data_IF_213691098594
#
_entry.id   IF_213691098594
#
_cell.length_a   1.000
_cell.length_b   1.000
_cell.length_c   1.000
_cell.angle_alpha   90.00
_cell.angle_beta   90.00
_cell.angle_gamma   90.00
#
_symmetry.space_group_name_H-M   'P 1'
#
loop_
_entity.id
_entity.type
_entity.pdbx_description
1 polymer ?
#
# COMPACT_ATOMS: atom_id res chain seq x y z
N UNK A 1 -41.08 -10.26 19.38
CA UNK A 1 -40.59 -9.97 17.75
C UNK A 1 -39.10 -10.63 18.22
N UNK A 2 -38.32 -11.57 18.08
CA UNK A 2 -36.66 -11.59 17.90
C UNK A 2 -36.00 -10.32 17.16
N UNK A 3 -35.11 -9.62 18.37
CA UNK A 3 -34.90 -8.69 16.98
C UNK A 3 -33.82 -9.22 16.01
N UNK A 4 -34.55 -8.83 14.39
CA UNK A 4 -33.63 -9.22 13.24
C UNK A 4 -32.86 -8.47 13.26
N UNK A 5 -31.52 -8.90 13.42
CA UNK A 5 -29.58 -8.53 13.23
C UNK A 5 -30.04 -8.12 11.35
N UNK A 6 -28.74 -7.14 11.63
CA UNK A 6 -28.09 -6.70 10.31
C UNK A 6 -28.15 -7.89 9.32
N UNK A 7 -28.23 -7.90 8.67
CA UNK A 7 -27.74 -9.30 7.69
C UNK A 7 -25.88 -9.35 7.38
N UNK A 8 -25.08 -10.46 7.39
CA UNK A 8 -24.00 -10.37 6.78
C UNK A 8 -23.78 -9.68 5.66
N UNK A 9 -24.21 -9.32 5.00
CA UNK A 9 -24.22 -8.49 3.64
C UNK A 9 -24.40 -7.41 3.40
N UNK A 10 -25.14 -6.83 4.40
CA UNK A 10 -25.44 -5.65 4.90
C UNK A 10 -24.35 -4.99 5.65
N UNK A 11 -23.84 -6.09 6.84
CA UNK A 11 -22.48 -5.72 7.57
C UNK A 11 -21.57 -5.42 6.83
N UNK A 12 -21.28 -6.52 5.49
CA UNK A 12 -20.26 -6.16 4.33
C UNK A 12 -20.01 -4.73 3.96
N UNK A 13 -21.31 -4.57 3.12
CA UNK A 13 -21.77 -2.97 2.69
C UNK A 13 -21.15 -1.88 3.41
N UNK A 14 -21.55 -1.69 4.65
CA UNK A 14 -21.26 -0.93 5.55
C UNK A 14 -20.29 -0.87 6.21
N UNK A 15 -19.39 -1.82 6.05
CA UNK A 15 -17.80 -1.52 6.40
C UNK A 15 -17.32 -1.10 5.09
N UNK A 16 -17.01 -1.87 4.13
CA UNK A 16 -16.34 -1.67 2.53
C UNK A 16 -17.17 0.21 2.51
N UNK A 17 -18.28 0.92 2.80
CA UNK A 17 -18.92 1.83 2.71
C UNK A 17 -17.96 2.83 3.47
N UNK A 18 -17.80 2.53 4.95
CA UNK A 18 -16.92 3.28 6.05
C UNK A 18 -15.76 3.38 5.45
N UNK A 19 -14.73 2.61 5.06
CA UNK A 19 -13.55 2.46 4.78
C UNK A 19 -13.10 3.21 3.56
N UNK A 20 -14.02 2.74 2.29
CA UNK A 20 -13.91 2.99 1.31
C UNK A 20 -14.88 3.75 0.63
N UNK A 21 -16.05 4.28 0.79
CA UNK A 21 -16.62 4.87 0.63
C UNK A 21 -18.31 4.47 -0.34
N UNK A 22 -18.85 4.37 -0.12
CA UNK A 22 -20.23 4.00 -0.61
C UNK A 22 -20.34 4.25 -2.17
N UNK A 23 -19.44 3.96 -3.40
CA UNK A 23 -19.04 3.39 -4.33
C UNK A 23 -18.37 2.55 -4.69
N UNK A 24 -17.13 1.68 -4.04
CA UNK A 24 -16.71 0.52 -3.05
C UNK A 24 -17.84 -0.42 -3.36
N UNK A 25 -18.42 0.06 -2.18
CA UNK A 25 -19.66 -0.82 -1.28
C UNK A 25 -20.75 -1.10 -2.53
N UNK A 26 -20.69 -0.56 -3.41
CA UNK A 26 -21.84 -0.90 -4.38
C UNK A 26 -21.02 -1.80 -5.49
N UNK A 27 -19.86 -1.78 -5.95
CA UNK A 27 -19.21 -2.35 -6.81
C UNK A 27 -18.75 -4.00 -5.86
N UNK A 28 -19.42 -5.00 -6.19
CA UNK A 28 -19.25 -6.67 -5.52
C UNK A 28 -17.83 -7.28 -6.40
N UNK A 29 -17.28 -6.73 -7.77
CA UNK A 29 -16.06 -7.50 -8.09
C UNK A 29 -14.71 -6.67 -8.14
N UNK A 30 -14.94 -5.27 -7.44
CA UNK A 30 -13.62 -4.70 -7.23
C UNK A 30 -12.84 -4.51 -8.34
N UNK A 31 -12.85 -4.51 -9.71
CA UNK A 31 -12.59 -4.37 -10.87
C UNK A 31 -12.44 -3.41 -11.44
N UNK A 32 -13.53 -2.36 -10.71
CA UNK A 32 -13.23 -1.14 -11.78
C UNK A 32 -12.34 -0.56 -11.07
N UNK A 33 -12.14 0.72 -11.71
CA UNK A 33 -10.90 1.91 -11.62
C UNK A 33 -11.38 2.99 -10.71
N UNK A 34 -12.80 3.10 -10.13
CA UNK A 34 -13.20 3.81 -8.97
C UNK A 34 -12.62 2.89 -7.45
N UNK A 35 -12.53 1.64 -7.51
CA UNK A 35 -12.37 0.97 -6.38
C UNK A 35 -10.75 1.71 -6.40
N UNK A 36 -10.11 1.33 -7.54
CA UNK A 36 -8.70 1.73 -6.95
C UNK A 36 -8.18 3.25 -6.55
N UNK A 37 -9.26 3.54 -7.07
CA UNK A 37 -8.95 5.41 -6.99
C UNK A 37 -9.68 5.40 -5.50
N UNK A 38 -10.79 5.08 -5.03
CA UNK A 38 -11.15 5.21 -3.57
C UNK A 38 -10.41 4.61 -2.36
N UNK A 39 -9.67 3.59 -2.86
CA UNK A 39 -8.51 3.03 -2.21
C UNK A 39 -7.69 3.45 -2.01
N UNK A 40 -6.97 3.61 -3.23
CA UNK A 40 -5.66 5.17 -3.32
C UNK A 40 -6.20 6.36 -2.36
N UNK A 41 -7.20 6.87 -2.29
CA UNK A 41 -7.51 7.71 -1.34
C UNK A 41 -8.02 7.45 0.07
N UNK A 42 -8.09 6.19 0.49
CA UNK A 42 -7.73 6.19 1.66
C UNK A 42 -6.78 6.04 2.18
N UNK A 43 -5.99 5.08 1.46
CA UNK A 43 -4.27 5.04 2.02
C UNK A 43 -3.39 6.30 2.14
N UNK A 44 -4.09 7.31 1.14
CA UNK A 44 -3.41 8.94 0.99
C UNK A 44 -3.54 9.42 2.41
N UNK A 45 -4.62 9.35 3.06
CA UNK A 45 -5.18 9.28 4.75
C UNK A 45 -3.91 9.17 5.33
N UNK A 46 -3.61 8.24 5.57
CA UNK A 46 -2.06 7.85 6.25
C UNK A 46 -0.72 8.30 6.17
N UNK A 47 -1.12 8.49 4.60
CA UNK A 47 0.36 9.65 4.64
C UNK A 47 0.61 10.65 4.68
N UNK A 48 -0.75 11.21 3.93
CA UNK A 48 -0.83 13.00 4.45
C UNK A 48 -0.55 13.94 5.41
N UNK A 49 -0.69 13.49 6.66
CA UNK A 49 -0.29 13.58 8.24
C UNK A 49 1.42 13.29 7.96
N UNK A 50 1.85 13.16 7.83
CA UNK A 50 3.39 13.23 7.19
C UNK A 50 3.81 14.24 6.49
N UNK A 51 3.32 14.80 5.39
CA UNK A 51 3.49 15.95 4.35
C UNK A 51 2.78 17.04 4.87
N UNK A 52 3.62 17.87 6.00
CA UNK A 52 3.60 19.12 6.31
C UNK A 52 3.16 20.37 5.16
N UNK A 53 2.25 20.83 4.63
CA UNK A 53 2.83 21.64 3.94
C UNK A 53 1.52 21.15 2.95
N UNK A 54 1.00 20.33 2.50
CA UNK A 54 0.71 19.76 1.06
C UNK A 54 -1.13 20.63 1.01
N UNK A 55 -1.39 20.87 2.06
CA UNK A 55 -2.84 21.54 1.74
C UNK A 55 -2.79 22.74 1.67
N UNK A 56 -1.32 23.51 1.71
CA UNK A 56 -0.82 24.93 1.23
C UNK A 56 -0.33 25.19 -0.33
N UNK A 57 -0.22 23.70 -0.75
CA UNK A 57 -0.25 23.69 -2.45
C UNK A 57 -1.20 24.09 -3.33
N UNK A 58 -1.10 25.35 -4.14
CA UNK A 58 -2.26 25.44 -5.33
C UNK A 58 -2.48 24.63 -6.37
N UNK A 59 -1.83 23.62 -6.54
CA UNK A 59 -2.06 23.02 -7.26
C UNK A 59 -2.66 21.12 -6.58
N UNK A 60 -2.61 21.44 -5.43
CA UNK A 60 -2.55 20.39 -4.38
C UNK A 60 -4.14 19.02 -5.43
N UNK A 61 -4.97 19.48 -5.78
CA UNK A 61 -5.85 18.42 -6.36
C UNK A 61 -5.42 17.89 -7.68
N UNK A 62 -4.65 19.12 -8.36
CA UNK A 62 -4.22 18.09 -9.41
C UNK A 62 -3.11 17.11 -9.44
N UNK A 63 -2.08 17.42 -8.39
CA UNK A 63 -0.85 16.53 -7.91
C UNK A 63 -1.34 15.22 -7.35
N UNK A 64 -2.64 15.39 -6.25
CA UNK A 64 -3.57 14.29 -6.12
C UNK A 64 -3.86 13.04 -7.22
N UNK A 65 -4.45 14.25 -8.43
CA UNK A 65 -5.26 13.22 -9.70
C UNK A 65 -4.45 12.77 -10.11
N UNK A 66 -2.89 13.04 -10.44
CA UNK A 66 -1.99 12.34 -11.06
C UNK A 66 -1.35 11.35 -10.68
N UNK A 67 -1.20 11.40 -8.92
CA UNK A 67 -0.82 10.35 -8.51
C UNK A 67 -1.80 9.10 -7.93
N UNK A 68 -2.92 9.57 -8.13
CA UNK A 68 -4.36 8.57 -8.37
C UNK A 68 -3.92 7.96 -10.15
N UNK A 69 -4.42 8.34 -10.88
CA UNK A 69 -3.73 8.08 -11.82
C UNK A 69 -2.53 7.23 -12.15
N UNK A 70 -1.38 7.45 -11.72
CA UNK A 70 -0.21 6.90 -11.62
C UNK A 70 -0.60 4.98 -11.20
N UNK A 71 -1.30 5.13 -9.91
CA UNK A 71 -1.57 4.29 -8.94
C UNK A 71 -2.59 3.63 -9.63
N UNK A 72 -3.20 3.39 -10.37
CA UNK A 72 -4.29 3.02 -11.45
C UNK A 72 -3.76 2.42 -12.71
N UNK A 73 -2.32 2.65 -13.34
CA UNK A 73 -1.85 2.08 -14.20
C UNK A 73 -1.23 1.38 -13.06
N UNK A 74 -0.29 1.45 -12.41
CA UNK A 74 0.41 0.29 -11.88
C UNK A 74 -0.27 -0.86 -11.24
N UNK A 75 -1.54 -0.86 -10.87
CA UNK A 75 -2.97 -2.13 -10.78
C UNK A 75 -3.00 -2.67 -11.68
N UNK A 76 -3.49 -1.79 -12.54
CA UNK A 76 -3.63 -2.57 -14.30
C UNK A 76 -2.08 -3.22 -15.19
N UNK A 77 -1.56 -2.78 -14.67
CA UNK A 77 0.19 -3.08 -15.35
C UNK A 77 0.75 -4.47 -14.21
N UNK A 78 -0.38 -4.62 -12.93
CA UNK A 78 0.01 -6.01 -12.29
C UNK A 78 -0.55 -6.99 -13.32
N UNK A 79 -1.76 -7.05 -13.89
CA UNK A 79 -1.93 -8.03 -14.91
C UNK A 79 -1.57 -8.85 -15.92
N UNK A 80 -0.05 -7.79 -16.37
CA UNK A 80 0.81 -8.72 -17.11
C UNK A 80 1.75 -8.99 -16.79
N UNK A 81 2.35 -8.18 -15.26
CA UNK A 81 3.05 -9.16 -14.23
C UNK A 81 2.70 -10.64 -13.79
N UNK A 82 1.15 -10.43 -13.97
CA UNK A 82 0.80 -12.13 -13.29
C UNK A 82 0.25 -12.78 -14.53
N UNK A 83 0.32 -12.90 -15.93
CA UNK A 83 -0.08 -14.02 -16.77
C UNK A 83 1.23 -14.69 -16.96
N UNK A 84 0.90 -16.27 -16.63
CA UNK A 84 1.62 -17.69 -16.65
C UNK A 84 2.71 -17.70 -17.92
N UNK A 85 1.68 -17.35 -18.85
CA UNK A 85 2.43 -17.19 -20.21
C UNK A 85 4.19 -16.40 -20.38
N UNK A 86 4.31 -15.32 -19.47
CA UNK A 86 5.66 -15.22 -18.91
C UNK A 86 6.69 -15.79 -18.57
N UNK A 87 5.98 -16.97 -17.79
CA UNK A 87 7.33 -17.96 -17.20
C UNK A 87 6.70 -17.17 -15.54
N UNK A 88 7.96 -17.76 -14.06
CA UNK A 88 7.83 -17.54 -13.02
C UNK A 88 7.93 -16.22 -12.49
N UNK A 89 7.18 -15.39 -12.34
CA UNK A 89 7.79 -14.16 -11.81
C UNK A 89 8.07 -14.41 -10.15
N UNK A 90 9.42 -13.28 -10.07
CA UNK A 90 10.19 -13.10 -9.21
C UNK A 90 9.88 -11.56 -8.22
N UNK A 91 10.73 -11.92 -6.71
CA UNK A 91 10.49 -10.62 -6.12
C UNK A 91 11.36 -9.93 -6.71
N UNK A 92 12.41 -9.96 -7.11
CA UNK A 92 12.79 -8.43 -7.55
C UNK A 92 12.41 -7.92 -9.10
N UNK A 93 11.50 -8.51 -9.83
CA UNK A 93 10.44 -8.04 -11.19
C UNK A 93 9.54 -7.03 -10.35
N UNK A 94 9.18 -7.51 -9.01
CA UNK A 94 8.27 -6.76 -8.22
C UNK A 94 8.73 -5.04 -7.68
N UNK A 95 9.90 -5.66 -7.05
CA UNK A 95 11.07 -4.75 -6.87
C UNK A 95 11.11 -3.63 -7.69
N UNK A 96 11.13 -4.19 -8.63
CA UNK A 96 11.78 -2.84 -10.16
C UNK A 96 10.59 -2.36 -10.46
N UNK A 97 9.23 -2.47 -10.58
CA UNK A 97 7.80 -2.60 -11.03
C UNK A 97 7.80 -1.31 -9.81
N UNK A 98 7.95 -1.69 -8.41
CA UNK A 98 7.73 -0.67 -7.21
C UNK A 98 8.59 0.12 -7.01
N UNK A 99 9.26 -0.31 -7.46
CA UNK A 99 10.74 1.18 -7.25
C UNK A 99 10.58 1.98 -8.28
N UNK A 100 10.49 1.60 -9.78
CA UNK A 100 9.65 2.78 -10.67
C UNK A 100 8.55 3.67 -10.28
N UNK A 101 7.62 3.02 -9.77
CA UNK A 101 6.40 3.78 -9.35
C UNK A 101 6.69 5.17 -8.34
N UNK A 102 7.47 4.28 -7.39
CA UNK A 102 7.96 5.76 -6.19
C UNK A 102 8.38 6.61 -6.60
N UNK A 103 9.82 6.39 -7.38
CA UNK A 103 10.47 7.19 -8.51
C UNK A 103 9.95 8.04 -9.13
N UNK A 104 9.15 7.58 -9.79
CA UNK A 104 7.80 8.30 -10.85
C UNK A 104 6.30 9.33 -9.71
N UNK A 105 6.62 8.75 -8.51
CA UNK A 105 5.68 9.53 -7.59
C UNK A 105 6.54 11.03 -7.25
N UNK A 106 7.55 10.58 -6.80
CA UNK A 106 8.58 11.72 -6.39
C UNK A 106 8.66 12.81 -7.58
N UNK A 107 8.86 12.05 -8.40
CA UNK A 107 9.15 12.92 -9.64
C UNK A 107 7.78 14.16 -10.30
N UNK A 108 7.16 13.06 -9.61
CA UNK A 108 5.57 14.36 -10.22
C UNK A 108 5.46 15.02 -8.89
N UNK A 109 5.70 14.69 -7.84
CA UNK A 109 5.62 15.98 -6.64
C UNK A 109 6.29 17.44 -7.13
N UNK A 110 7.68 16.85 -7.60
CA UNK A 110 8.79 17.90 -8.49
C UNK A 110 8.68 18.62 -9.16
N UNK A 111 7.18 18.28 -9.55
CA UNK A 111 6.87 19.20 -10.95
C UNK A 111 5.50 19.95 -10.38
N UNK A 112 5.01 19.81 -9.35
CA UNK A 112 4.16 20.78 -8.02
C UNK A 112 4.99 21.52 -6.85
N UNK A 113 6.07 23.01 -7.33
CA UNK A 113 6.53 23.30 -6.71
C UNK A 113 5.67 23.79 -5.56
N UNK A 114 6.02 24.12 -3.86
CA UNK A 114 5.57 24.36 -3.04
C UNK A 114 6.03 25.72 -2.75
N UNK A 115 5.40 26.73 -3.08
CA UNK A 115 5.91 28.26 -2.79
C UNK A 115 6.71 29.15 -1.76
N UNK A 116 6.27 27.94 -1.10
CA UNK A 116 7.04 28.77 0.52
C UNK A 116 8.15 27.98 1.42
N UNK A 117 7.42 26.90 0.79
CA UNK A 117 8.86 25.41 1.32
C UNK A 117 9.47 24.94 -0.02
N UNK A 118 10.54 25.44 -0.69
CA UNK A 118 10.99 24.67 -1.58
C UNK A 118 11.93 23.44 -1.02
N UNK A 119 11.63 22.86 0.16
CA UNK A 119 12.70 21.74 -0.28
C UNK A 119 10.96 20.20 0.30
N UNK A 120 10.24 21.19 -0.05
CA UNK A 120 8.52 20.39 0.40
C UNK A 120 8.84 19.01 -1.18
N UNK A 121 8.28 17.91 -0.67
CA UNK A 121 8.69 17.03 -1.77
C UNK A 121 8.02 15.07 -1.07
N UNK A 122 7.65 14.62 -1.75
CA UNK A 122 7.70 13.20 -1.32
C UNK A 122 8.66 12.44 -1.24
N UNK A 123 8.87 11.61 -0.12
CA UNK A 123 9.99 10.75 0.39
C UNK A 123 9.81 9.37 -0.19
N UNK A 124 10.69 9.03 -0.60
CA UNK A 124 10.46 7.34 -0.86
C UNK A 124 9.81 6.46 -0.13
N UNK A 125 10.03 7.01 1.46
CA UNK A 125 9.42 6.45 2.28
C UNK A 125 8.03 6.64 2.22
N UNK A 126 7.49 7.82 2.12
CA UNK A 126 5.89 8.21 2.07
C UNK A 126 5.27 7.30 0.73
N UNK A 127 6.14 7.91 -0.59
CA UNK A 127 5.37 6.78 -1.91
C UNK A 127 5.23 5.57 -1.42
N UNK A 128 5.93 4.63 -0.88
CA UNK A 128 6.28 3.34 -0.68
C UNK A 128 4.85 3.18 0.15
N UNK A 129 4.58 3.65 1.33
CA UNK A 129 3.55 3.89 1.84
C UNK A 129 2.52 3.95 1.51
N UNK A 130 1.82 4.66 0.43
CA UNK A 130 0.81 5.22 -0.13
C UNK A 130 0.60 3.89 -1.01
N UNK A 131 1.81 3.31 -1.88
CA UNK A 131 1.80 2.26 -2.95
C UNK A 131 0.79 0.99 -1.75
N UNK A 132 1.98 0.78 -1.24
CA UNK A 132 1.16 -0.51 -0.14
C UNK A 132 0.44 -0.65 0.81
N UNK A 133 -0.28 0.22 1.03
CA UNK A 133 -1.01 0.55 1.97
C UNK A 133 -2.55 0.49 0.82
N UNK A 134 -2.13 0.88 -0.50
CA UNK A 134 -3.63 0.95 -1.50
C UNK A 134 -3.39 -0.59 -2.08
N UNK A 135 -2.50 -1.74 -2.06
CA UNK A 135 -2.02 -2.99 -2.69
C UNK A 135 -2.08 -4.00 -1.12
N UNK A 136 -2.10 -3.56 -0.29
CA UNK A 136 -2.56 -4.14 0.79
C UNK A 136 -4.68 -3.84 0.91
N UNK A 137 -5.03 -2.78 0.83
CA UNK A 137 -6.48 -3.23 0.69
C UNK A 137 -7.32 -3.32 -0.50
N UNK A 138 -6.47 -3.50 -1.93
CA UNK A 138 -6.79 -4.34 -2.40
C UNK A 138 -6.98 -5.76 -2.68
N UNK A 139 -5.97 -6.20 -1.60
CA UNK A 139 -5.45 -7.67 -1.31
C UNK A 139 -6.87 -8.20 -0.69
N UNK A 140 -6.95 -7.39 0.82
CA UNK A 140 -8.28 -7.66 1.16
C UNK A 140 -9.85 -7.45 0.84
N UNK A 141 -9.95 -7.08 -0.55
CA UNK A 141 -10.88 -6.75 -1.40
C UNK A 141 -10.96 -7.88 -2.41
N UNK A 142 -9.93 -8.41 -2.48
CA UNK A 142 -10.07 -9.52 -3.16
C UNK A 142 -9.44 -9.16 -4.85
N UNK A 143 -8.98 -7.98 -4.75
CA UNK A 143 -9.09 -7.48 -6.33
C UNK A 143 -8.23 -8.44 -7.13
N UNK A 144 -8.97 -8.71 -8.36
CA UNK A 144 -7.75 -9.80 -9.28
C UNK A 144 -6.65 -9.39 -9.81
N UNK A 145 -6.61 -8.16 -10.10
CA UNK A 145 -5.34 -7.83 -10.48
C UNK A 145 -4.25 -8.04 -9.04
N UNK A 146 -4.45 -7.79 -8.16
CA UNK A 146 -3.77 -7.54 -6.75
C UNK A 146 -3.28 -9.41 -6.69
N UNK A 147 -4.22 -10.19 -6.40
CA UNK A 147 -4.47 -11.53 -6.08
C UNK A 147 -3.49 -12.10 -6.46
N UNK A 148 -2.57 -11.91 -7.72
CA UNK A 148 -1.52 -12.58 -8.06
C UNK A 148 -0.62 -12.47 -8.42
N UNK A 149 -0.26 -10.82 -7.78
CA UNK A 149 0.67 -9.98 -7.76
C UNK A 149 1.00 -10.39 -5.89
N UNK A 150 0.30 -10.94 -5.23
CA UNK A 150 0.17 -10.83 -3.79
C UNK A 150 1.33 -11.84 -2.69
N UNK A 151 1.88 -12.61 -3.34
CA UNK A 151 3.05 -13.25 -2.61
C UNK A 151 4.23 -12.22 -2.79
N UNK A 152 4.36 -10.92 -4.10
CA UNK A 152 5.40 -10.51 -3.94
C UNK A 152 5.12 -8.77 -3.50
N UNK A 153 4.27 -8.94 -2.77
CA UNK A 153 3.52 -7.11 -2.51
C UNK A 153 4.61 -7.23 -1.24
N UNK A 154 5.04 -6.24 -1.30
CA UNK A 154 5.93 -5.33 -0.01
C UNK A 154 4.76 -4.82 0.80
N UNK A 155 4.89 -5.07 2.66
CA UNK A 155 4.05 -4.23 3.85
C UNK A 155 4.09 -3.11 3.86
N UNK A 156 3.72 -2.56 3.88
CA UNK A 156 3.53 -0.95 3.88
C UNK A 156 4.45 -0.45 5.50
N UNK A 157 5.59 -0.06 5.46
CA UNK A 157 6.62 0.25 6.34
C UNK A 157 5.78 1.68 7.15
N UNK A 158 5.36 1.17 8.41
CA UNK A 158 5.14 2.13 9.27
C UNK A 158 6.12 1.84 10.60
N UNK A 159 5.65 2.80 11.69
CA UNK A 159 6.13 2.62 12.75
C UNK A 159 5.31 1.14 14.01
N UNK A 160 4.57 0.51 13.47
CA UNK A 160 3.56 -0.44 14.04
C UNK A 160 4.69 -1.43 13.58
N UNK A 161 4.31 -1.39 11.51
CA UNK A 161 5.52 -2.45 11.05
C UNK A 161 6.86 -2.90 11.49
N UNK A 162 7.09 -1.72 11.86
CA UNK A 162 8.72 -1.68 12.70
C UNK A 162 8.67 -2.69 14.25
N UNK A 163 7.57 -2.21 14.76
CA UNK A 163 7.62 -2.96 16.22
C UNK A 163 7.48 -4.65 16.25
N UNK A 164 6.15 -4.36 15.07
CA UNK A 164 5.89 -5.93 14.60
C UNK A 164 6.92 -6.97 14.55
N UNK A 165 7.64 -6.26 13.43
CA UNK A 165 9.25 -6.82 13.08
C UNK A 165 10.08 -6.69 14.46
N UNK A 166 10.35 -6.13 14.87
CA UNK A 166 11.61 -6.20 15.64
C UNK A 166 11.16 -7.28 16.60
N UNK A 167 9.60 -7.61 17.50
CA UNK A 167 9.25 -8.41 18.34
C UNK A 167 9.06 -9.66 17.99
N UNK A 168 8.85 -9.66 16.87
CA UNK A 168 8.35 -11.36 16.27
C UNK A 168 9.59 -12.02 15.51
N UNK A 169 10.02 -11.19 14.69
CA UNK A 169 11.28 -11.67 14.25
C UNK A 169 12.69 -10.96 14.15
N UNK A 170 12.59 -10.16 15.20
CA UNK A 170 13.86 -9.89 15.43
C UNK A 170 14.92 -8.67 14.74
N UNK A 171 13.82 -8.06 13.51
CA UNK A 171 14.02 -7.60 13.02
C UNK A 171 14.19 -5.69 13.31
N UNK A 172 15.42 -4.85 12.98
CA UNK A 172 15.68 -3.97 14.30
C UNK A 172 15.05 -3.03 13.07
N UNK A 173 14.40 -1.49 13.92
CA UNK A 173 13.85 -0.20 13.13
C UNK A 173 14.98 0.30 12.62
N UNK A 174 14.92 0.51 11.29
CA UNK A 174 16.04 1.94 10.73
C UNK A 174 15.91 2.63 11.31
N UNK A 175 17.53 3.16 11.51
CA UNK A 175 17.99 4.35 12.18
C UNK A 175 16.93 6.05 11.75
N UNK A 176 16.02 5.92 10.30
CA UNK A 176 15.53 7.31 10.32
C UNK A 176 13.69 6.29 10.55
N UNK A 177 13.00 7.75 10.55
CA UNK A 177 11.79 7.33 10.23
C UNK A 177 11.04 6.87 8.98
N UNK A 178 10.44 6.08 9.24
CA UNK A 178 9.35 5.23 7.84
C UNK A 178 9.19 6.32 6.52
N UNK A 179 8.90 7.58 7.14
CA UNK A 179 8.15 8.83 5.68
C UNK A 179 9.77 9.37 5.57
N UNK A 180 10.68 9.18 6.42
CA UNK A 180 12.16 9.65 5.48
C UNK A 180 12.77 8.63 5.11
N UNK A 181 12.77 6.96 4.91
CA UNK A 181 13.32 6.59 4.49
C UNK A 181 13.50 7.36 3.01
N UNK A 182 14.75 6.66 2.65
CA UNK A 182 15.38 6.69 1.20
C UNK A 182 15.30 5.30 0.34
N UNK A 183 15.33 5.16 -0.68
CA UNK A 183 15.18 4.11 -1.52
C UNK A 183 15.88 3.04 -0.83
N UNK A 184 17.17 2.96 -1.03
CA UNK A 184 18.48 1.76 -0.66
C UNK A 184 17.83 1.49 0.73
N UNK A 185 17.53 2.22 1.84
CA UNK A 185 17.09 1.70 3.27
C UNK A 185 15.95 0.85 3.44
N UNK A 186 15.20 1.47 2.15
CA UNK A 186 13.70 0.80 2.06
C UNK A 186 13.73 -0.41 1.72
N UNK A 187 14.61 -0.54 0.56
CA UNK A 187 15.01 -2.13 0.16
C UNK A 187 15.60 -2.79 0.72
N UNK A 188 16.74 -2.44 1.40
CA UNK A 188 17.49 -3.51 1.96
C UNK A 188 16.54 -4.25 3.64
N UNK A 189 15.77 -2.95 3.97
CA UNK A 189 14.68 -3.94 5.02
C UNK A 189 13.39 -3.98 4.83
N UNK A 190 12.85 -4.30 3.14
CA UNK A 190 12.17 -5.30 3.00
C UNK A 190 12.70 -6.44 2.53
N UNK A 191 14.00 -6.44 2.10
CA UNK A 191 15.06 -7.61 1.85
C UNK A 191 14.99 -8.42 2.86
N UNK A 192 15.06 -7.89 4.38
CA UNK A 192 15.66 -8.39 5.88
C UNK A 192 14.23 -8.89 5.99
N UNK A 193 13.29 -8.13 6.03
CA UNK A 193 11.68 -8.99 6.32
C UNK A 193 11.33 -10.46 5.32
N UNK A 194 11.43 -9.97 4.27
CA UNK A 194 11.10 -11.27 3.20
C UNK A 194 12.21 -12.56 4.09
N UNK A 195 13.57 -12.53 4.34
CA UNK A 195 14.44 -13.30 4.64
C UNK A 195 13.88 -13.73 6.22
N UNK A 196 13.52 -12.96 6.58
CA UNK A 196 13.25 -13.16 8.30
C UNK A 196 11.51 -14.37 8.50
N UNK A 197 10.98 -13.29 7.55
CA UNK A 197 9.56 -14.66 7.21
C UNK A 197 9.93 -15.73 6.82
N UNK A 198 10.46 -15.88 5.80
CA UNK A 198 11.06 -17.07 4.99
C UNK A 198 11.55 -18.34 5.91
N UNK A 199 12.74 -17.74 7.27
CA UNK A 199 13.49 -18.35 8.03
C UNK A 199 12.64 -19.01 9.04
N UNK A 200 11.37 -18.70 9.35
CA UNK A 200 10.45 -19.13 10.32
C UNK A 200 9.61 -19.87 9.52
N UNK A 201 9.51 -21.75 10.12
CA UNK A 201 9.18 -22.20 9.85
C UNK A 201 7.63 -22.17 10.32
N UNK A 202 6.98 -21.42 10.69
CA UNK A 202 5.59 -21.35 11.51
C UNK A 202 5.40 -20.64 10.19
N UNK A 203 5.80 -19.22 10.11
CA UNK A 203 5.43 -18.92 8.99
C UNK A 203 5.20 -19.31 7.79
N UNK A 204 3.96 -20.06 7.31
CA UNK A 204 3.61 -21.24 6.03
C UNK A 204 3.48 -20.51 4.53
N UNK A 205 4.07 -18.49 4.60
CA UNK A 205 2.97 -17.98 3.66
C UNK A 205 4.13 -16.19 3.35
N UNK A 206 3.57 -15.32 2.76
CA UNK A 206 3.76 -14.43 2.31
C UNK A 206 4.35 -13.46 3.25
N UNK A 207 5.33 -12.08 3.32
CA UNK A 207 5.16 -11.41 4.26
C UNK A 207 3.71 -10.50 4.54
N UNK A 208 3.19 -10.22 3.64
CA UNK A 208 1.70 -9.64 4.44
C UNK A 208 0.37 -10.64 5.00
N UNK A 209 0.75 -12.02 4.63
CA UNK A 209 0.20 -13.11 5.52
C UNK A 209 0.71 -12.99 6.94
N UNK A 210 2.28 -12.64 7.53
CA UNK A 210 2.57 -12.69 8.57
C UNK A 210 2.06 -11.31 8.69
N UNK A 211 1.99 -10.22 8.03
CA UNK A 211 1.58 -8.94 8.55
C UNK A 211 -0.38 -8.86 9.13
N UNK A 212 -0.91 -9.73 8.25
CA UNK A 212 -2.29 -9.73 9.00
C UNK A 212 -2.60 -10.68 10.01
N UNK A 213 -1.91 -11.76 10.24
CA UNK A 213 -1.90 -12.54 11.09
C UNK A 213 -1.32 -12.01 12.67
N UNK A 214 -0.25 -11.09 12.63
CA UNK A 214 -0.31 -10.31 13.94
C UNK A 214 -1.42 -9.51 14.02
N UNK A 215 -2.51 -9.12 13.30
CA UNK A 215 -3.28 -8.04 13.48
C UNK A 215 -4.49 -8.68 14.09
N UNK A 216 -4.17 -10.05 13.20
CA UNK A 216 -5.42 -10.89 14.39
C UNK A 216 -5.29 -11.31 15.66
N UNK A 217 -4.30 -11.56 15.53
CA UNK A 217 -3.61 -11.88 17.17
C UNK A 217 -3.97 -10.94 18.35
N UNK A 218 -3.97 -9.75 18.03
CA UNK A 218 -3.96 -8.52 18.61
C UNK A 218 -2.82 -7.84 19.21
N UNK A 219 -2.99 -6.13 18.90
CA UNK A 219 -2.22 -5.64 19.63
C UNK A 219 -1.81 -5.54 20.81
#
# INVERSE_FOLDING_TARGET
>A
MNPVGMSKDLRTKSLLAFYFGGAVARDLNFDHVDTIRNVSKRAYRDVNRTMHGIGALKNADALRAEIYASVIKFVAGLEEFSHKELGPHTQEEFNQLHRAWCLEAIETFSRFPHHQRPDFGLHYGQAQKWLNMTLKYLAVLDHPQVRYAYPYLHVPLDSVVFRMAEEDLKVKEPSLKWSRLGEKAYLAYQDELYAAVNADSTITRSVMDWEAEYWIKGL
#
